data_IF_500716776201
#
_entry.id   IF_500716776201
#
_cell.length_a   1.000
_cell.length_b   1.000
_cell.length_c   1.000
_cell.angle_alpha   90.00
_cell.angle_beta   90.00
_cell.angle_gamma   90.00
#
_symmetry.space_group_name_H-M   'P 1'
#
loop_
_entity.id
_entity.type
_entity.pdbx_description
1 polymer ?
#
# COMPACT_ATOMS: atom_id res chain seq x y z
N UNK A 1 13.37 20.14 14.14
CA UNK A 1 11.92 20.33 13.74
C UNK A 1 11.45 20.41 11.96
N UNK A 2 12.79 20.74 11.53
CA UNK A 2 12.89 20.86 9.64
C UNK A 2 12.41 19.55 9.42
N UNK A 3 13.47 18.29 10.28
CA UNK A 3 13.31 16.87 10.01
C UNK A 3 11.92 16.07 10.11
N UNK A 4 11.27 16.18 10.76
CA UNK A 4 9.76 16.19 11.09
C UNK A 4 8.86 16.26 10.47
N UNK A 5 9.32 17.42 9.71
CA UNK A 5 8.49 17.85 8.41
C UNK A 5 8.62 17.51 7.10
N UNK A 6 9.81 17.08 7.42
CA UNK A 6 10.28 16.09 5.69
C UNK A 6 9.51 15.16 5.43
N UNK A 7 9.50 14.50 6.99
CA UNK A 7 9.12 12.76 7.23
C UNK A 7 7.58 12.31 7.05
N UNK A 8 7.30 13.79 7.81
CA UNK A 8 5.23 14.06 7.31
C UNK A 8 5.08 14.05 5.68
N UNK A 9 5.90 15.08 5.30
CA UNK A 9 5.85 15.30 3.57
C UNK A 9 6.07 14.27 3.19
N UNK A 10 6.83 12.97 3.42
CA UNK A 10 7.10 11.78 2.96
C UNK A 10 6.04 10.79 3.00
N UNK A 11 5.41 10.91 4.12
CA UNK A 11 4.42 10.39 4.11
C UNK A 11 3.18 9.93 3.57
N UNK A 12 3.05 11.71 3.68
CA UNK A 12 1.94 12.37 2.61
C UNK A 12 2.17 11.77 1.54
N UNK A 13 3.28 12.12 0.53
CA UNK A 13 3.42 11.38 -0.58
C UNK A 13 3.34 10.34 -0.97
N UNK A 14 3.80 8.97 -0.07
CA UNK A 14 3.63 8.16 -0.07
C UNK A 14 2.14 7.46 0.23
N UNK A 15 1.25 8.60 0.79
CA UNK A 15 0.25 8.10 1.23
C UNK A 15 -0.72 8.29 -0.39
N UNK A 16 -0.08 8.96 -0.98
CA UNK A 16 -1.12 9.95 -1.79
C UNK A 16 -0.62 8.95 -3.65
N UNK A 17 0.54 7.75 -3.24
CA UNK A 17 1.33 7.70 -4.55
C UNK A 17 0.67 6.60 -5.48
N UNK A 18 0.34 7.02 -6.96
CA UNK A 18 -0.73 6.57 -7.58
C UNK A 18 -0.71 5.13 -7.78
N UNK A 19 0.58 4.24 -7.68
CA UNK A 19 0.68 2.72 -7.74
C UNK A 19 0.40 1.72 -6.29
N UNK A 20 0.45 2.83 -5.32
CA UNK A 20 -0.01 2.53 -3.66
C UNK A 20 -1.55 2.63 -3.54
N UNK A 21 -2.16 3.44 -4.21
CA UNK A 21 -3.78 3.51 -4.65
C UNK A 21 -4.22 2.44 -5.58
N UNK A 22 -3.47 2.35 -6.49
CA UNK A 22 -4.09 1.44 -7.56
C UNK A 22 -4.08 -0.10 -6.74
N UNK A 23 -2.83 -0.84 -6.32
CA UNK A 23 -2.35 -1.97 -5.41
C UNK A 23 -3.68 -1.95 -3.88
N UNK A 24 -4.41 -1.06 -3.57
CA UNK A 24 -5.35 -1.31 -2.62
C UNK A 24 -6.62 -1.30 -3.47
N UNK A 25 -7.14 -0.46 -4.52
CA UNK A 25 -8.24 -0.26 -5.06
C UNK A 25 -8.21 -1.86 -5.92
N UNK A 26 -7.29 -1.94 -6.30
CA UNK A 26 -7.01 -4.15 -7.02
C UNK A 26 -7.39 -5.05 -5.77
N UNK A 27 -6.93 -5.17 -4.74
CA UNK A 27 -7.29 -5.65 -3.73
C UNK A 27 -8.72 -5.72 -3.35
N UNK A 28 -9.18 -4.73 -3.10
CA UNK A 28 -10.09 -4.56 -2.59
C UNK A 28 -11.81 -4.79 -3.46
N UNK A 29 -11.01 -4.34 -5.16
CA UNK A 29 -12.33 -4.99 -5.66
C UNK A 29 -12.20 -6.43 -5.96
N UNK A 30 -11.20 -7.46 -5.88
CA UNK A 30 -11.04 -8.66 -5.51
C UNK A 30 -11.74 -9.69 -4.98
N UNK A 31 -11.70 -8.80 -3.41
CA UNK A 31 -12.03 -9.19 -2.08
C UNK A 31 -13.79 -8.43 -2.01
N UNK A 32 -14.33 -7.29 -2.66
CA UNK A 32 -15.70 -7.13 -2.77
C UNK A 32 -16.19 -8.10 -3.61
N UNK A 33 -15.41 -8.70 -5.14
CA UNK A 33 -16.07 -9.13 -5.78
C UNK A 33 -17.36 -10.69 -4.92
N UNK A 34 -18.35 -10.52 -6.05
CA UNK A 34 -19.44 -11.48 -5.25
C UNK A 34 -20.08 -12.70 -6.87
N UNK A 35 -20.30 -13.70 -6.28
CA UNK A 35 -20.91 -14.61 -7.40
C UNK A 35 -20.03 -14.84 -8.24
N UNK A 36 -20.36 -15.55 -9.44
CA UNK A 36 -19.45 -16.53 -10.18
C UNK A 36 -19.23 -15.48 -11.48
N UNK A 37 -18.66 -14.50 -11.25
CA UNK A 37 -17.79 -12.68 -11.75
C UNK A 37 -16.56 -13.56 -12.45
N UNK A 38 -16.64 -12.55 -13.66
CA UNK A 38 -14.67 -12.45 -13.90
C UNK A 38 -14.06 -10.80 -13.11
N UNK A 39 -13.59 -10.81 -12.77
CA UNK A 39 -12.78 -9.37 -12.37
C UNK A 39 -11.86 -8.93 -13.20
N UNK A 40 -12.11 -7.73 -13.67
CA UNK A 40 -10.61 -7.16 -14.92
C UNK A 40 -10.36 -6.26 -13.69
N UNK A 41 -8.72 -6.50 -13.51
CA UNK A 41 -7.89 -5.42 -12.62
C UNK A 41 -6.44 -5.08 -13.67
N UNK A 42 -6.11 -4.34 -13.20
CA UNK A 42 -4.70 -4.46 -13.29
C UNK A 42 -3.61 -5.42 -13.20
N UNK A 43 -2.87 -5.79 -13.96
CA UNK A 43 -1.50 -6.89 -13.79
C UNK A 43 -0.95 -6.26 -12.77
N UNK A 44 -0.53 -7.07 -11.15
CA UNK A 44 0.56 -6.68 -10.34
C UNK A 44 1.71 -6.73 -10.89
N UNK A 45 1.81 -7.33 -11.99
CA UNK A 45 3.56 -7.14 -12.38
C UNK A 45 3.48 -6.06 -13.42
N UNK A 46 2.68 -5.65 -14.21
CA UNK A 46 2.46 -4.81 -15.19
C UNK A 46 1.16 -4.06 -15.11
N UNK A 47 1.21 -2.56 -14.37
CA UNK A 47 0.18 -1.86 -13.81
C UNK A 47 -0.68 -1.32 -15.44
N UNK A 48 -0.05 -1.27 -16.74
CA UNK A 48 -0.50 -1.06 -18.38
C UNK A 48 -1.60 -2.22 -18.49
N UNK A 49 -1.17 -3.18 -17.90
CA UNK A 49 -1.82 -4.85 -18.49
C UNK A 49 -3.45 -4.80 -17.56
N UNK A 50 -4.35 -5.55 -18.54
CA UNK A 50 -5.49 -5.50 -17.78
C UNK A 50 -5.15 -7.50 -17.68
N UNK A 51 -6.07 -8.04 -16.54
CA UNK A 51 -5.85 -9.05 -15.92
C UNK A 51 -7.42 -9.71 -15.72
N UNK A 52 -7.91 -10.58 -16.44
CA UNK A 52 -9.23 -11.28 -16.37
C UNK A 52 -9.39 -12.46 -15.16
N UNK A 53 -9.71 -12.18 -14.08
CA UNK A 53 -9.87 -13.60 -12.74
C UNK A 53 -11.16 -13.69 -12.86
N UNK A 54 -11.07 -14.60 -13.08
CA UNK A 54 -12.32 -15.96 -12.33
C UNK A 54 -12.32 -15.54 -10.69
N UNK A 55 -13.93 -15.65 -9.85
CA UNK A 55 -14.21 -15.30 -8.60
C UNK A 55 -13.74 -16.39 -8.20
N UNK A 56 -13.31 -16.40 -6.38
CA UNK A 56 -13.18 -17.85 -6.52
C UNK A 56 -12.37 -18.70 -6.69
N UNK A 57 -11.64 -18.15 -7.65
CA UNK A 57 -10.72 -18.95 -8.71
C UNK A 57 -9.17 -19.42 -7.45
N UNK A 58 -8.22 -20.21 -7.80
CA UNK A 58 -6.60 -20.05 -7.41
C UNK A 58 -5.97 -18.76 -7.87
N UNK A 59 -6.77 -18.62 -9.21
CA UNK A 59 -5.44 -17.35 -9.35
C UNK A 59 -6.01 -16.27 -9.06
N UNK A 60 -7.35 -15.90 -8.50
CA UNK A 60 -8.11 -14.73 -7.73
C UNK A 60 -7.24 -14.73 -6.34
N UNK A 61 -6.54 -16.10 -5.69
CA UNK A 61 -5.66 -16.05 -4.50
C UNK A 61 -4.65 -15.93 -4.71
N UNK A 62 -4.09 -16.37 -5.96
CA UNK A 62 -2.88 -16.13 -6.18
C UNK A 62 -2.69 -14.87 -6.50
N UNK A 63 -3.47 -13.94 -7.26
CA UNK A 63 -3.17 -12.54 -7.70
C UNK A 63 -3.28 -11.04 -6.38
N UNK A 64 -4.47 -11.66 -5.12
CA UNK A 64 -4.36 -10.98 -4.59
C UNK A 64 -3.32 -11.10 -3.09
N UNK A 65 -2.29 -12.65 -3.51
CA UNK A 65 -1.63 -12.44 -2.26
C UNK A 65 0.02 -11.62 -3.43
N UNK A 66 0.22 -11.92 -4.42
CA UNK A 66 1.26 -11.02 -5.12
C UNK A 66 0.72 -9.15 -5.22
N UNK A 67 -0.29 -8.90 -4.86
CA UNK A 67 -0.58 -7.78 -4.52
C UNK A 67 -0.54 -7.29 -3.44
N UNK A 68 -0.95 -8.30 -2.20
CA UNK A 68 -0.31 -7.66 -0.69
C UNK A 68 1.59 -8.28 -0.50
N UNK A 69 2.11 -9.09 -1.39
CA UNK A 69 3.37 -8.76 -0.51
C UNK A 69 3.95 -7.27 -1.61
N UNK A 70 3.15 -6.77 -2.83
CA UNK A 70 3.80 -5.10 -3.02
C UNK A 70 3.18 -4.24 -2.11
N UNK A 71 2.05 -4.46 -1.34
CA UNK A 71 1.21 -3.35 -0.78
C UNK A 71 2.36 -3.60 0.73
N UNK A 72 2.92 -4.72 0.68
CA UNK A 72 3.94 -4.84 2.39
C UNK A 72 5.44 -3.93 1.91
N UNK A 73 5.50 -3.93 0.93
CA UNK A 73 6.69 -2.94 0.22
C UNK A 73 6.40 -1.59 1.05
N UNK A 74 5.37 -0.93 0.49
CA UNK A 74 5.16 0.25 0.77
C UNK A 74 4.80 0.62 2.77
N UNK A 75 3.82 -0.75 3.24
CA UNK A 75 3.41 -0.30 4.21
C UNK A 75 4.78 -0.03 4.68
N UNK A 76 5.69 -1.28 4.91
CA UNK A 76 6.98 -1.07 5.58
C UNK A 76 7.95 -0.02 5.39
N UNK A 77 7.98 0.64 4.45
CA UNK A 77 8.80 1.79 4.47
C UNK A 77 7.96 3.16 4.99
N UNK A 78 6.39 3.21 5.30
CA UNK A 78 5.56 4.37 5.82
C UNK A 78 5.78 4.33 7.20
N UNK A 79 5.86 2.43 7.71
CA UNK A 79 6.28 2.26 8.88
C UNK A 79 7.53 2.76 9.37
N UNK A 80 8.30 2.53 8.53
CA UNK A 80 9.88 3.45 9.06
C UNK A 80 10.01 4.33 9.15
N UNK A 81 9.18 5.51 8.42
CA UNK A 81 8.95 7.06 8.44
C UNK A 81 8.21 7.08 9.67
N UNK A 82 7.09 6.27 10.30
CA UNK A 82 6.58 6.73 11.36
C UNK A 82 7.55 6.26 13.16
N UNK A 83 8.12 5.43 12.72
CA UNK A 83 9.27 5.09 13.61
C UNK A 83 10.12 5.81 13.43
N UNK A 84 10.68 6.54 13.02
CA UNK A 84 11.69 7.65 12.29
C UNK A 84 11.48 8.74 13.30
N UNK A 85 9.96 9.40 12.85
CA UNK A 85 9.35 10.69 13.32
C UNK A 85 9.30 10.53 14.72
N UNK A 86 8.88 9.46 15.32
CA UNK A 86 8.30 9.24 16.84
C UNK A 86 9.85 9.56 17.95
N UNK A 87 10.77 8.82 17.34
CA UNK A 87 12.16 9.14 17.63
C UNK A 87 12.65 10.19 17.91
N UNK A 88 12.30 11.14 16.73
CA UNK A 88 12.81 12.42 16.38
C UNK A 88 11.74 13.55 17.77
N UNK A 89 10.49 12.97 17.32
CA UNK A 89 9.65 13.53 18.66
C UNK A 89 9.89 13.50 20.01
N UNK A 90 9.97 12.29 20.11
CA UNK A 90 10.94 11.62 21.82
C UNK A 90 12.00 13.02 21.73
N UNK A 91 12.94 12.88 20.78
CA UNK A 91 14.23 13.36 21.45
C UNK A 91 14.24 14.85 21.37
N UNK A 92 13.06 15.20 20.62
CA UNK A 92 12.67 17.05 20.61
C UNK A 92 12.06 17.14 21.86
N UNK A 93 11.18 16.19 22.92
CA UNK A 93 10.06 16.69 23.84
C UNK A 93 10.87 16.40 24.85
N UNK A 94 11.63 15.06 25.12
CA UNK A 94 12.11 14.71 26.21
C UNK A 94 13.25 15.49 26.95
N UNK A 95 13.90 16.04 26.05
CA UNK A 95 15.16 16.56 26.02
C UNK A 95 14.93 18.52 26.85
N UNK A 96 12.95 18.84 26.58
CA UNK A 96 12.59 19.84 27.44
C UNK A 96 11.91 19.47 28.91
N UNK A 97 12.24 18.40 29.28
CA UNK A 97 11.57 18.48 30.50
C UNK A 97 12.46 17.85 31.57
#
# INVERSE_FOLDING_TARGET
>A
MQEILKIEDQIKTMRVNPIYLKIKQSIDSLERARGSIIVSIPSPDDPEKILNVRYHSREMRETISRYRERQIEFDVQMDDLYVQKARLQKQLFEYTA
#
